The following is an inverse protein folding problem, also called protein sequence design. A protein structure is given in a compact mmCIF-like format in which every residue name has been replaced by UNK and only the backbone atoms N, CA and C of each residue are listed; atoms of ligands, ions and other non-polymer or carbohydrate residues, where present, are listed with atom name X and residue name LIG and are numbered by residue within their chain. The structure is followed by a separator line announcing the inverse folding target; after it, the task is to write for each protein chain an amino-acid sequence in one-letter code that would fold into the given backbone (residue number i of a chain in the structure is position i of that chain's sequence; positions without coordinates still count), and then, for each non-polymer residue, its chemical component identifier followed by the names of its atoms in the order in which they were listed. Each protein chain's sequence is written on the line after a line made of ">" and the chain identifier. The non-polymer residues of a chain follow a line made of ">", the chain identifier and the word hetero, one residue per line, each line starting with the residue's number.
data_IF_584959491209
#
_entry.id   IF_584959491209
#
_cell.length_a   1.000
_cell.length_b   1.000
_cell.length_c   1.000
_cell.angle_alpha   90.00
_cell.angle_beta   90.00
_cell.angle_gamma   90.00
#
_symmetry.space_group_name_H-M   'P 1'
#
loop_
_entity.id
_entity.type
_entity.pdbx_description
1 polymer ?
#
# COMPACT_ATOMS: atom_id res chain seq x y z
N UNK A 1 -3.36 0.29 -17.36
CA UNK A 1 -1.93 -0.95 -17.03
C UNK A 1 -2.52 -2.02 -18.03
N UNK A 2 -3.57 -2.61 -17.56
CA UNK A 2 -3.67 -4.29 -19.06
C UNK A 2 -3.62 -4.12 -19.52
N UNK A 3 -4.38 -2.90 -20.88
CA UNK A 3 -4.14 -2.63 -21.87
C UNK A 3 -2.91 -2.09 -22.82
N UNK A 4 -1.98 -1.85 -21.99
CA UNK A 4 -0.93 -1.32 -22.14
C UNK A 4 0.13 -2.65 -21.98
N UNK A 5 0.33 -3.59 -21.35
CA UNK A 5 0.95 -4.88 -21.40
C UNK A 5 0.22 -5.77 -22.21
N UNK A 6 -0.97 -5.83 -22.90
CA UNK A 6 -1.02 -6.56 -24.23
C UNK A 6 -2.05 -7.69 -23.22
N UNK A 7 -2.56 -7.55 -22.60
CA UNK A 7 -3.66 -8.15 -21.64
C UNK A 7 -5.01 -7.81 -22.28
N UNK A 8 -5.34 -9.48 -22.98
CA UNK A 8 -6.80 -9.22 -23.35
C UNK A 8 -7.89 -9.22 -22.85
N UNK A 9 -8.53 -7.99 -22.74
CA UNK A 9 -10.18 -7.66 -22.07
C UNK A 9 -10.69 -8.43 -21.45
N UNK A 10 -10.91 -9.27 -22.08
CA UNK A 10 -11.57 -10.73 -20.91
C UNK A 10 -10.90 -11.58 -20.30
N UNK A 11 -9.56 -11.91 -20.39
CA UNK A 11 -8.64 -12.35 -19.51
C UNK A 11 -8.99 -11.44 -17.99
N UNK A 12 -8.67 -9.96 -18.42
CA UNK A 12 -8.39 -9.22 -17.39
C UNK A 12 -9.59 -9.28 -16.85
N UNK A 13 -10.93 -8.88 -17.20
CA UNK A 13 -12.27 -8.93 -16.62
C UNK A 13 -12.45 -10.43 -16.33
N UNK A 14 -12.25 -11.70 -15.94
CA UNK A 14 -12.53 -12.94 -15.65
C UNK A 14 -11.57 -12.69 -14.34
N UNK A 15 -10.30 -12.27 -14.36
CA UNK A 15 -9.13 -12.05 -12.94
C UNK A 15 -9.39 -11.22 -12.21
N UNK A 16 -10.07 -10.33 -12.83
CA UNK A 16 -10.71 -9.15 -11.80
C UNK A 16 -12.35 -9.22 -11.31
N UNK A 17 -12.89 -10.35 -11.78
CA UNK A 17 -14.63 -10.28 -10.97
C UNK A 17 -14.07 -11.27 -9.45
N UNK A 18 -13.03 -12.20 -9.36
CA UNK A 18 -13.00 -12.84 -7.99
C UNK A 18 -12.59 -11.89 -6.76
N UNK A 19 -11.56 -10.61 -7.46
CA UNK A 19 -10.99 -9.56 -6.93
C UNK A 19 -11.86 -8.36 -6.65
N UNK A 20 -12.89 -8.10 -7.24
CA UNK A 20 -13.88 -7.20 -7.08
C UNK A 20 -15.22 -8.09 -6.11
N UNK A 21 -15.81 -8.92 -6.38
CA UNK A 21 -16.43 -9.45 -5.35
C UNK A 21 -15.02 -9.90 -3.46
N UNK A 22 -14.62 -10.18 -3.56
CA UNK A 22 -13.87 -10.38 -2.62
C UNK A 22 -13.71 -8.86 -1.74
N UNK A 23 -13.70 -7.64 -2.85
CA UNK A 23 -13.89 -6.22 -2.17
C UNK A 23 -15.09 -6.00 -1.88
N UNK A 24 -16.03 -6.32 -2.54
CA UNK A 24 -17.91 -5.87 -2.18
C UNK A 24 -17.83 -6.47 -0.94
N UNK A 25 -17.39 -8.20 -0.73
CA UNK A 25 -17.52 -8.65 0.55
C UNK A 25 -17.42 -8.27 1.62
N UNK A 26 -15.99 -7.87 1.45
CA UNK A 26 -14.96 -7.00 2.53
C UNK A 26 -15.51 -6.04 2.92
N UNK A 27 -16.14 -4.91 1.92
CA UNK A 27 -17.13 -3.34 2.21
C UNK A 27 -18.12 -3.52 2.84
N UNK A 28 -19.11 -4.59 2.25
CA UNK A 28 -20.48 -5.40 3.20
C UNK A 28 -20.23 -5.73 4.45
N UNK A 29 -18.81 -6.62 4.88
CA UNK A 29 -18.48 -6.48 5.97
C UNK A 29 -18.35 -5.59 7.17
N UNK A 30 -17.60 -4.56 6.41
CA UNK A 30 -16.94 -2.99 7.43
C UNK A 30 -18.32 -2.19 7.64
N UNK A 31 -19.21 -2.28 6.42
CA UNK A 31 -20.59 -1.53 6.80
C UNK A 31 -21.65 -1.86 7.62
N UNK A 32 -21.67 -3.44 8.32
CA UNK A 32 -22.16 -4.10 8.58
C UNK A 32 -21.73 -4.44 9.92
N UNK A 33 -20.61 -4.75 10.02
CA UNK A 33 -20.10 -5.41 11.32
C UNK A 33 -18.60 -4.85 11.48
N UNK A 34 -17.97 -4.01 11.42
CA UNK A 34 -16.72 -3.07 11.44
C UNK A 34 -16.13 -4.31 12.25
N UNK A 35 -16.57 -4.11 13.68
CA UNK A 35 -15.51 -5.11 14.94
C UNK A 35 -15.38 -6.38 14.71
N UNK A 36 -16.27 -6.93 13.92
CA UNK A 36 -16.39 -8.50 13.63
C UNK A 36 -15.22 -8.78 12.31
N UNK A 37 -15.89 -8.04 11.55
CA UNK A 37 -14.51 -7.96 10.28
C UNK A 37 -13.12 -7.83 10.65
N UNK A 38 -12.70 -6.79 11.21
CA UNK A 38 -11.45 -6.10 11.64
C UNK A 38 -10.67 -7.13 12.30
N UNK A 39 -11.45 -7.65 13.50
CA UNK A 39 -11.35 -9.10 14.44
C UNK A 39 -10.71 -9.85 13.29
N UNK A 40 -11.63 -10.52 12.38
CA UNK A 40 -11.96 -11.56 11.75
C UNK A 40 -10.24 -11.18 10.74
N UNK A 41 -10.10 -10.04 10.11
CA UNK A 41 -8.34 -10.35 9.42
C UNK A 41 -7.21 -10.23 10.25
N UNK A 42 -7.48 -9.68 11.50
CA UNK A 42 -6.77 -9.72 12.64
C UNK A 42 -6.08 -11.28 13.17
N UNK A 43 -6.95 -12.57 12.84
CA UNK A 43 -7.03 -13.72 13.38
C UNK A 43 -6.22 -14.31 12.16
N UNK A 44 -6.57 -13.69 11.01
CA UNK A 44 -6.41 -14.30 9.50
C UNK A 44 -5.39 -14.07 8.95
N UNK A 45 -4.80 -12.74 9.58
CA UNK A 45 -3.51 -12.07 9.39
C UNK A 45 -2.15 -12.84 10.56
N UNK A 46 -2.81 -13.04 12.07
CA UNK A 46 -1.74 -13.72 12.40
C UNK A 46 -1.88 -15.21 12.23
N UNK A 47 -2.93 -16.18 11.67
CA UNK A 47 -2.21 -17.72 11.03
C UNK A 47 -1.56 -17.69 9.65
N UNK A 48 -1.28 -16.60 8.97
CA UNK A 48 -0.53 -16.89 8.01
C UNK A 48 0.79 -16.07 8.60
N UNK A 49 0.88 -15.03 9.44
CA UNK A 49 2.12 -14.70 10.20
C UNK A 49 3.04 -15.72 10.66
N UNK A 50 1.71 -17.11 11.68
CA UNK A 50 2.34 -18.39 12.19
C UNK A 50 2.61 -19.19 10.76
N UNK A 51 2.01 -19.37 9.98
CA UNK A 51 2.49 -20.13 8.65
C UNK A 51 3.92 -20.00 8.08
N UNK A 52 3.88 -18.19 7.92
CA UNK A 52 5.05 -17.31 7.21
C UNK A 52 6.58 -18.53 8.08
N UNK A 53 5.94 -17.85 9.23
CA UNK A 53 7.34 -17.95 9.88
C UNK A 53 7.54 -19.85 10.29
N UNK A 54 6.99 -20.31 9.97
CA UNK A 54 7.22 -21.98 10.08
C UNK A 54 7.80 -22.51 8.72
N UNK A 55 7.77 -22.43 7.66
CA UNK A 55 7.97 -21.83 6.38
C UNK A 55 8.73 -21.33 6.39
N UNK A 56 9.52 -20.10 7.10
CA UNK A 56 10.93 -19.53 7.24
C UNK A 56 11.87 -20.39 7.81
N UNK A 57 11.11 -20.63 8.54
CA UNK A 57 12.48 -21.74 9.99
C UNK A 57 12.34 -23.03 8.66
N UNK A 58 11.23 -23.43 8.43
CA UNK A 58 12.00 -25.00 7.84
C UNK A 58 13.33 -24.77 6.69
N UNK A 59 12.82 -23.57 5.62
CA UNK A 59 13.99 -23.39 5.17
C UNK A 59 15.01 -22.76 5.42
N UNK A 60 15.15 -22.15 6.53
CA UNK A 60 16.69 -21.59 6.86
C UNK A 60 17.48 -23.28 7.39
N UNK A 61 16.24 -23.95 7.97
CA UNK A 61 16.78 -25.17 8.49
C UNK A 61 17.55 -26.14 7.49
N UNK A 62 16.79 -25.57 6.13
CA UNK A 62 17.10 -27.03 5.26
C UNK A 62 18.36 -26.34 3.87
N UNK A 63 18.81 -25.11 4.25
CA UNK A 63 19.85 -24.27 4.28
C UNK A 63 21.10 -24.60 4.92
N UNK A 64 21.04 -25.18 6.10
CA UNK A 64 21.75 -25.20 7.34
C UNK A 64 22.47 -26.60 7.80
N UNK A 65 21.53 -27.62 6.97
CA UNK A 65 20.91 -28.98 7.46
C UNK A 65 20.87 -29.91 6.33
N UNK A 66 21.72 -29.93 5.30
CA UNK A 66 21.49 -30.56 4.03
C UNK A 66 20.49 -31.91 3.84
N UNK A 67 20.61 -32.55 5.38
CA UNK A 67 19.86 -34.03 5.29
C UNK A 67 18.49 -33.73 5.67
N UNK A 68 18.06 -32.59 6.25
CA UNK A 68 16.71 -32.17 6.21
C UNK A 68 15.88 -30.82 4.86
N UNK A 69 16.85 -31.13 3.74
CA UNK A 69 16.32 -30.29 2.56
C UNK A 69 15.07 -30.66 2.15
N UNK A 70 13.98 -29.69 2.13
CA UNK A 70 12.93 -30.84 1.81
C UNK A 70 12.91 -29.68 0.07
N UNK A 71 13.67 -28.82 -0.70
CA UNK A 71 13.25 -28.35 -1.56
C UNK A 71 14.65 -28.50 -1.83
N UNK A 72 15.18 -28.19 -3.90
CA UNK A 72 15.87 -28.29 -4.44
C UNK A 72 16.55 -26.56 -4.22
N UNK A 73 17.81 -26.42 -3.42
CA UNK A 73 18.39 -25.05 -3.12
C UNK A 73 19.40 -24.51 -4.59
N UNK A 74 18.69 -25.09 -5.54
CA UNK A 74 19.75 -24.24 -7.17
C UNK A 74 18.28 -22.92 -7.52
N UNK A 75 17.03 -22.76 -6.50
CA UNK A 75 16.30 -22.11 -6.55
C UNK A 75 16.96 -20.69 -5.57
N UNK A 76 17.42 -20.72 -4.45
CA UNK A 76 17.85 -20.13 -3.53
C UNK A 76 18.69 -18.61 -4.14
N UNK A 77 19.23 -19.22 -5.49
CA UNK A 77 20.78 -17.92 -5.96
C UNK A 77 19.52 -16.95 -6.25
N UNK A 78 18.97 -17.31 -6.93
CA UNK A 78 17.68 -16.15 -7.45
C UNK A 78 17.18 -15.73 -6.37
N UNK A 79 16.47 -16.20 -5.38
CA UNK A 79 15.50 -15.63 -4.26
C UNK A 79 16.74 -14.59 -3.43
N UNK A 80 17.87 -14.96 -3.36
CA UNK A 80 18.80 -14.13 -2.99
C UNK A 80 19.50 -13.02 -3.87
N UNK A 81 19.20 -12.90 -4.57
CA UNK A 81 19.57 -11.88 -5.83
C UNK A 81 18.30 -10.68 -5.56
N UNK A 82 17.01 -11.48 -6.03
CA UNK A 82 15.57 -10.86 -5.74
C UNK A 82 15.71 -10.10 -4.07
N UNK A 83 15.87 -10.87 -3.61
CA UNK A 83 15.69 -10.33 -1.56
C UNK A 83 17.21 -9.12 -1.68
N UNK A 84 18.12 -9.33 -1.90
CA UNK A 84 19.39 -8.25 -2.34
C UNK A 84 19.54 -7.35 -2.85
N UNK A 85 18.53 -7.32 -3.92
CA UNK A 85 18.08 -6.16 -5.27
C UNK A 85 16.66 -5.32 -4.34
N UNK A 86 15.96 -5.56 -3.85
CA UNK A 86 14.96 -5.43 -3.38
C UNK A 86 15.34 -4.32 -2.10
N UNK A 87 16.48 -4.95 -1.30
CA UNK A 87 16.90 -4.07 -0.40
C UNK A 87 17.57 -2.88 -0.30
N UNK A 88 18.64 -3.17 -1.56
CA UNK A 88 19.32 -2.14 -2.15
C UNK A 88 18.65 -0.92 -2.81
N UNK A 89 16.96 -1.21 -3.27
CA UNK A 89 15.38 -0.79 -3.96
C UNK A 89 15.58 0.34 -2.94
N UNK A 90 14.58 -0.65 -1.72
CA UNK A 90 14.07 0.04 -0.40
C UNK A 90 14.96 0.91 0.05
N UNK A 91 16.27 0.56 0.35
CA UNK A 91 17.34 1.18 1.05
C UNK A 91 17.26 2.82 0.18
N UNK A 92 17.51 2.86 -1.09
CA UNK A 92 17.77 3.50 -1.69
C UNK A 92 16.68 4.67 -1.79
N UNK A 93 15.32 4.30 -1.86
CA UNK A 93 13.76 4.86 -2.04
C UNK A 93 13.77 5.40 -0.44
N UNK A 94 14.41 5.11 0.73
CA UNK A 94 14.60 5.46 1.83
C UNK A 94 15.05 6.80 2.08
N UNK A 95 16.29 6.87 1.34
CA UNK A 95 17.30 7.96 1.04
C UNK A 95 16.48 8.98 0.18
N UNK A 96 15.70 8.28 -0.86
CA UNK A 96 15.14 9.50 -1.80
C UNK A 96 14.30 10.12 -1.58
N UNK A 97 13.10 9.33 0.06
CA UNK A 97 11.99 10.01 0.26
C UNK A 97 12.69 11.45 1.46
N UNK A 98 13.80 11.13 2.14
CA UNK A 98 14.06 11.97 3.14
C UNK A 98 15.01 13.42 2.01
N UNK A 99 15.44 12.75 1.05
CA UNK A 99 15.89 14.34 0.31
C UNK A 99 14.55 14.97 -0.58
N UNK A 100 13.76 14.38 -0.63
CA UNK A 100 12.48 14.71 -1.39
C UNK A 100 11.71 15.76 -0.12
N UNK A 101 11.75 15.09 0.88
CA UNK A 101 11.01 16.33 2.24
C UNK A 101 12.08 17.46 2.51
N UNK A 102 13.30 16.72 2.44
CA UNK A 102 14.10 18.45 2.55
C UNK A 102 13.96 19.27 1.38
N UNK A 103 13.97 19.18 0.47
CA UNK A 103 14.14 19.89 -0.48
C UNK A 103 12.35 20.57 -0.66
N UNK A 104 11.87 20.06 -0.41
CA UNK A 104 10.28 19.99 -0.68
C UNK A 104 9.31 20.66 0.37
N UNK A 105 9.74 20.99 1.17
CA UNK A 105 9.23 21.65 2.56
C UNK A 105 8.59 22.57 2.19
N UNK A 106 8.79 23.06 1.45
CA UNK A 106 7.70 24.49 1.16
C UNK A 106 6.45 24.66 0.05
N UNK A 107 7.01 23.00 -0.60
CA UNK A 107 6.08 23.01 -1.32
C UNK A 107 4.82 22.13 -0.67
N UNK A 108 5.62 21.79 0.85
CA UNK A 108 4.50 20.12 1.35
C UNK A 108 3.46 21.73 2.13
N UNK A 109 3.73 22.51 2.49
CA UNK A 109 2.71 23.69 3.44
C UNK A 109 2.01 24.24 1.98
N UNK A 110 2.78 24.27 0.94
CA UNK A 110 1.22 24.81 0.33
C UNK A 110 0.37 24.03 -0.58
N UNK A 111 0.99 22.64 -0.38
CA UNK A 111 -0.05 21.71 -0.98
C UNK A 111 -0.99 21.17 0.18
N UNK A 112 -0.59 21.60 1.51
CA UNK A 112 -1.33 21.17 2.75
C UNK A 112 -2.44 22.01 2.92
N UNK A 113 -2.35 23.88 2.68
CA UNK A 113 -3.38 24.37 2.59
C UNK A 113 -3.78 24.44 1.65
N UNK A 114 -3.90 24.05 0.13
CA UNK A 114 -4.58 24.47 -1.01
C UNK A 114 -5.70 22.98 -0.56
N UNK A 115 -5.22 22.00 -0.22
CA UNK A 115 -6.22 20.91 0.27
C UNK A 115 -6.94 20.73 1.60
N UNK A 116 -6.41 21.76 2.46
CA UNK A 116 -6.99 22.05 3.86
C UNK A 116 -6.56 20.78 4.43
N UNK A 117 -5.51 20.25 4.65
CA UNK A 117 -4.93 19.55 5.88
C UNK A 117 -4.18 20.08 6.59
N UNK A 118 -3.85 19.22 7.52
CA UNK A 118 -2.28 19.57 7.92
C UNK A 118 -1.27 19.11 7.61
N UNK A 119 0.25 19.49 7.94
CA UNK A 119 1.56 19.55 6.49
C UNK A 119 1.97 17.92 7.32
N UNK A 120 1.72 17.27 8.14
CA UNK A 120 1.61 15.90 8.87
C UNK A 120 0.69 14.74 7.23
N UNK A 121 -0.23 15.27 7.27
CA UNK A 121 -0.92 14.27 6.36
C UNK A 121 -0.30 14.64 4.82
N UNK A 122 0.25 15.49 4.34
CA UNK A 122 0.69 15.72 3.04
C UNK A 122 2.38 14.53 3.13
N UNK A 123 2.56 15.22 4.36
CA UNK A 123 3.82 14.37 4.78
C UNK A 123 3.94 12.50 4.57
N UNK A 124 2.61 12.08 5.30
CA UNK A 124 2.17 10.68 5.32
C UNK A 124 1.88 10.22 3.79
N UNK A 125 1.26 11.00 3.09
CA UNK A 125 1.29 10.64 1.31
C UNK A 125 2.28 10.30 0.71
N UNK A 126 3.47 11.62 1.06
CA UNK A 126 4.93 11.89 0.29
C UNK A 126 5.51 10.43 0.58
N UNK A 127 5.91 9.91 2.12
CA UNK A 127 6.71 9.33 2.63
C UNK A 127 5.88 7.42 2.43
N UNK A 128 4.38 7.48 2.32
CA UNK A 128 3.93 6.13 2.14
C UNK A 128 3.93 6.14 0.15
N UNK A 129 4.54 6.85 -0.35
CA UNK A 129 4.91 6.30 -1.58
C UNK A 129 6.24 5.38 -1.69
N UNK A 130 7.09 5.52 -0.68
CA UNK A 130 8.61 4.43 -0.44
C UNK A 130 7.81 3.61 0.67
N UNK A 131 7.26 4.16 1.92
CA UNK A 131 7.06 2.39 2.75
C UNK A 131 5.72 2.87 3.61
N UNK A 132 5.07 2.01 4.49
CA UNK A 132 3.79 2.69 5.75
C UNK A 132 4.11 2.65 6.74
N UNK A 133 5.81 2.00 7.07
CA UNK A 133 6.54 2.00 8.21
C UNK A 133 6.81 3.41 8.74
N UNK A 134 7.19 4.59 7.44
CA UNK A 134 6.94 5.23 8.24
C UNK A 134 5.46 6.96 8.35
N UNK A 135 4.73 5.78 7.66
CA UNK A 135 3.42 6.73 8.16
C UNK A 135 3.03 6.57 8.84
N UNK A 136 3.07 5.04 9.70
CA UNK A 136 2.09 4.69 10.79
C UNK A 136 2.36 5.32 12.17
N UNK A 137 2.98 5.67 12.47
CA UNK A 137 3.70 6.78 13.92
C UNK A 137 3.04 8.00 13.51
N UNK A 138 2.96 8.85 12.05
CA UNK A 138 2.25 9.86 11.71
C UNK A 138 0.82 10.20 12.03
N UNK A 139 0.39 8.90 11.80
CA UNK A 139 -1.35 8.57 11.31
C UNK A 139 -2.37 8.89 12.63
N UNK A 140 -1.91 9.14 13.77
CA UNK A 140 -2.39 9.95 15.58
C UNK A 140 -1.97 11.30 15.29
N UNK A 141 -1.54 11.94 14.01
CA UNK A 141 -1.35 13.57 14.11
C UNK A 141 -1.94 13.95 13.12
N UNK A 142 -2.21 13.13 12.69
CA UNK A 142 -2.89 13.41 11.01
C UNK A 142 -4.59 14.01 11.31
N UNK A 143 -4.90 15.28 11.14
CA UNK A 143 -6.53 15.32 10.90
C UNK A 143 -7.28 14.52 9.93
N UNK A 144 -8.26 14.13 10.26
CA UNK A 144 -9.54 13.13 10.07
C UNK A 144 -9.44 13.45 8.60
N UNK A 145 -9.09 14.39 8.03
CA UNK A 145 -9.16 14.45 6.61
C UNK A 145 -7.88 14.00 6.16
N UNK A 146 -7.05 14.21 6.38
CA UNK A 146 -5.39 13.86 6.14
C UNK A 146 -5.32 12.22 6.20
N UNK A 147 -6.00 11.54 7.21
CA UNK A 147 -5.92 10.33 7.70
C UNK A 147 -7.29 9.48 6.11
N UNK A 148 -7.98 9.87 6.19
CA UNK A 148 -8.85 9.37 4.93
C UNK A 148 -7.98 9.57 3.87
N UNK A 149 -7.60 10.78 3.24
CA UNK A 149 -6.89 10.85 2.13
C UNK A 149 -5.79 9.67 2.26
N UNK A 150 -4.60 9.65 3.25
CA UNK A 150 -3.33 8.57 3.57
C UNK A 150 -3.92 7.25 3.64
N UNK A 151 -5.11 6.69 4.27
CA UNK A 151 -5.85 5.49 3.37
C UNK A 151 -6.23 4.83 2.43
N UNK A 152 -6.98 6.09 1.62
CA UNK A 152 -6.95 6.04 0.14
C UNK A 152 -5.48 6.18 -0.30
N UNK A 153 -4.99 6.68 -0.46
CA UNK A 153 -3.61 6.50 -0.96
C UNK A 153 -2.48 4.99 -0.76
N UNK A 154 -2.94 5.14 0.75
CA UNK A 154 -2.23 3.65 0.91
C UNK A 154 -2.75 2.24 0.14
N UNK A 155 -4.32 2.49 -0.25
CA UNK A 155 -4.47 1.17 -1.08
C UNK A 155 -4.52 1.61 -1.93
N UNK A 156 -4.44 2.28 -2.96
CA UNK A 156 -4.84 2.80 -4.16
C UNK A 156 -3.30 3.43 -5.01
N UNK A 157 -2.12 4.23 -4.53
CA UNK A 157 -0.89 3.91 -4.87
C UNK A 157 0.30 4.09 -4.45
N UNK A 158 0.02 3.94 -3.05
CA UNK A 158 1.29 3.93 -2.22
C UNK A 158 2.59 2.71 -2.30
N UNK A 159 3.75 2.86 -2.27
CA UNK A 159 4.86 1.82 -2.18
C UNK A 159 5.57 1.57 -3.68
N UNK A 160 5.01 2.75 -4.69
CA UNK A 160 5.17 2.14 -5.75
C UNK A 160 7.03 3.19 -5.81
N UNK A 161 7.71 3.74 -5.12
CA UNK A 161 8.97 4.22 -4.58
C UNK A 161 9.80 2.73 -3.63
N UNK A 162 9.25 2.15 -2.82
CA UNK A 162 9.49 1.27 -2.66
C UNK A 162 9.47 -0.36 -2.34
N UNK A 163 9.02 -1.18 -1.49
CA UNK A 163 9.28 -2.29 -1.60
C UNK A 163 8.65 -3.15 -2.96
N UNK A 164 7.49 -2.75 -3.08
CA UNK A 164 6.86 -3.05 -4.59
C UNK A 164 7.60 -2.80 -6.05
N UNK A 165 8.04 -1.20 -5.82
CA UNK A 165 9.14 -1.94 -6.92
C UNK A 165 10.61 -2.12 -6.80
N UNK A 166 11.24 -2.46 -5.83
CA UNK A 166 11.78 -3.38 -5.55
C UNK A 166 11.74 -4.79 -5.84
N UNK A 167 10.53 -5.64 -5.41
CA UNK A 167 10.33 -6.83 -6.04
C UNK A 167 9.99 -6.83 -7.78
N UNK A 168 9.13 -5.79 -8.11
CA UNK A 168 8.64 -6.09 -9.40
C UNK A 168 10.35 -5.57 -10.63
N UNK A 169 10.97 -5.04 -10.24
CA UNK A 169 12.44 -4.55 -10.55
C UNK A 169 13.20 -5.61 -10.80
N UNK A 170 12.99 -6.49 -9.82
CA UNK A 170 13.81 -7.77 -9.54
C UNK A 170 13.15 -8.87 -10.45
N UNK A 171 12.12 -9.06 -10.77
CA UNK A 171 11.31 -10.33 -11.34
C UNK A 171 10.42 -10.01 -12.66
N UNK A 172 10.78 -8.36 -13.03
CA UNK A 172 10.06 -7.60 -14.51
C UNK A 172 11.24 -6.91 -15.32
N UNK A 173 10.29 -6.76 -16.34
CA UNK A 173 11.30 -5.82 -17.59
C UNK A 173 11.04 -4.42 -17.21
N UNK A 174 12.03 -3.80 -17.19
CA UNK A 174 11.67 -1.87 -17.09
C UNK A 174 10.12 -1.12 -17.48
N UNK A 175 9.75 -1.97 -18.99
CA UNK A 175 8.70 -1.40 -19.70
C UNK A 175 7.30 -1.88 -18.51
N UNK A 176 7.71 -2.84 -17.92
CA UNK A 176 6.40 -3.26 -16.80
C UNK A 176 6.38 -2.41 -15.67
N UNK A 177 7.59 -2.08 -15.15
CA UNK A 177 8.22 -1.30 -13.76
C UNK A 177 7.52 0.16 -14.01
N UNK A 178 7.24 0.70 -15.73
CA UNK A 178 7.57 1.89 -15.89
C UNK A 178 5.35 2.09 -15.54
N UNK A 179 5.26 0.84 -16.65
CA UNK A 179 3.60 0.86 -16.52
C UNK A 179 2.99 1.08 -15.05
N UNK A 180 3.53 0.21 -13.78
CA UNK A 180 3.14 -0.34 -12.37
C UNK A 180 3.22 1.04 -11.95
N UNK A 181 4.50 1.85 -12.25
CA UNK A 181 4.48 3.66 -11.22
C UNK A 181 3.39 4.60 -11.77
N UNK A 182 3.41 4.19 -13.41
CA UNK A 182 2.48 5.84 -13.58
C UNK A 182 0.70 4.94 -13.14
N UNK A 183 0.60 4.08 -13.50
CA UNK A 183 -0.92 3.17 -12.76
C UNK A 183 -1.11 3.89 -11.34
N UNK A 184 0.20 3.56 -10.86
CA UNK A 184 -0.09 3.60 -9.43
C UNK A 184 0.11 4.93 -9.20
N UNK A 185 0.78 5.87 -9.73
CA UNK A 185 0.56 7.43 -10.05
C UNK A 185 -0.94 8.02 -10.18
N UNK A 186 -0.77 7.44 -10.97
CA UNK A 186 -2.77 7.74 -11.31
C UNK A 186 -3.76 7.19 -10.41
N UNK A 187 -3.55 6.16 -10.39
CA UNK A 187 -4.49 5.67 -9.32
C UNK A 187 -4.58 6.61 -7.85
N UNK A 188 -3.39 6.45 -7.41
CA UNK A 188 -3.26 6.93 -6.17
C UNK A 188 -3.56 8.92 -5.89
N UNK A 189 -3.38 9.38 -7.20
CA UNK A 189 -3.89 10.55 -7.15
C UNK A 189 -5.72 10.51 -7.32
N UNK A 190 -5.92 10.02 -7.74
CA UNK A 190 -7.84 9.16 -8.15
C UNK A 190 -8.45 9.28 -6.62
N UNK A 191 -7.46 8.12 -5.82
CA UNK A 191 -7.78 7.89 -4.60
C UNK A 191 -7.89 8.97 -3.46
N UNK A 192 -6.99 9.92 -3.55
CA UNK A 192 -6.82 10.78 -2.70
C UNK A 192 -7.73 12.10 -3.25
N UNK A 193 -7.89 12.17 -4.23
CA UNK A 193 -8.87 13.26 -4.99
C UNK A 193 -10.16 12.67 -4.61
N UNK A 194 -10.72 11.43 -4.55
CA UNK A 194 -11.73 10.38 -4.11
C UNK A 194 -11.96 10.98 -2.91
N UNK A 195 -10.92 10.62 -1.65
CA UNK A 195 -11.46 10.47 -0.51
C UNK A 195 -11.48 12.20 -0.06
N UNK A 196 -10.63 13.43 -1.27
CA UNK A 196 -11.24 14.56 -0.35
C UNK A 196 -12.11 15.17 -0.54
N UNK A 197 -13.29 14.24 -1.68
CA UNK A 197 -14.33 14.81 -2.28
C UNK A 197 -15.55 14.05 -1.33
N UNK A 198 -15.60 12.93 -0.53
CA UNK A 198 -15.91 12.26 -0.07
C UNK A 198 -16.03 12.73 1.15
N UNK A 199 -14.79 13.13 1.95
CA UNK A 199 -14.95 13.76 3.15
C UNK A 199 -15.77 14.68 3.30
N UNK A 200 -15.66 15.78 2.51
CA UNK A 200 -16.64 16.79 2.09
C UNK A 200 -18.32 16.71 2.20
N UNK A 201 -18.58 15.76 1.77
CA UNK A 201 -19.81 15.03 1.52
C UNK A 201 -19.94 14.50 3.05
N UNK A 202 -19.30 14.29 3.86
CA UNK A 202 -19.56 13.28 5.38
C UNK A 202 -19.36 14.51 5.96
N UNK A 203 -18.83 15.09 6.40
CA UNK A 203 -18.26 16.39 7.26
C UNK A 203 -19.90 16.93 7.61
N UNK A 204 -20.61 17.29 6.19
CA UNK A 204 -20.98 18.39 6.21
C UNK A 204 -22.71 17.76 6.94
N UNK A 205 -22.50 16.07 6.59
CA UNK A 205 -24.24 15.74 7.34
C UNK A 205 -24.01 15.77 8.82
N UNK A 206 -22.21 15.23 9.33
CA UNK A 206 -22.97 15.33 10.82
C UNK A 206 -22.76 16.37 11.55
N UNK A 207 -22.46 18.07 11.31
CA UNK A 207 -23.01 19.36 11.74
C UNK A 207 -24.47 19.12 11.64
N UNK A 208 -25.33 18.84 10.27
CA UNK A 208 -26.48 18.72 10.50
C UNK A 208 -27.65 18.05 11.91
N UNK A 209 -26.95 16.88 11.60
CA UNK A 209 -27.91 15.47 12.82
C UNK A 209 -27.26 16.61 14.48
N UNK A 210 -26.07 16.66 14.65
CA UNK A 210 -25.87 17.29 16.01
C UNK A 210 -26.91 18.67 16.45
N UNK A 211 -27.02 19.31 15.36
CA UNK A 211 -28.10 20.81 15.12
C UNK A 211 -29.75 19.96 15.60
N UNK A 212 -29.65 18.92 15.45
CA UNK A 212 -31.23 18.73 15.00
C UNK A 212 -31.65 18.03 16.36
N UNK A 213 -30.56 17.90 17.33
CA UNK A 213 -31.02 17.07 18.44
C UNK A 213 -30.81 17.93 19.75
N UNK A 214 -30.77 19.59 19.68
CA UNK A 214 -30.67 20.79 20.48
C UNK A 214 -32.07 21.38 20.81
#
# INVERSE_FOLDING_TARGET
>A
AAALLGVGSGEFVAEFIPLLLICLLMAAGLMKMPEKTVKGFEIFARGIQIITLILFFITVMGVFVPSAAYADFSSVEEIVIVVFKSAVIISGSLVLSELILRFFGKWIAVIARKLRVNEISVIGILLGCATSLAVLPLISKMDDKGKLMNGAFSVSGAYFMGGQMGFVSSVADGYTVAVMVIAKVICGGLGVLLAYKLYGRFSGRGEHSEAAEI
#
